data_IF_016233191187
#
_entry.id   IF_016233191187
#
_cell.length_a   1.000
_cell.length_b   1.000
_cell.length_c   1.000
_cell.angle_alpha   90.00
_cell.angle_beta   90.00
_cell.angle_gamma   90.00
#
_symmetry.space_group_name_H-M   'P 1'
#
loop_
_entity.id
_entity.type
_entity.pdbx_description
1 polymer ?
#
# COMPACT_ATOMS: atom_id res chain seq x y z
N UNK A 1 -29.95 5.19 11.23
CA UNK A 1 -29.40 5.09 10.18
C UNK A 1 -27.70 4.92 11.13
N UNK A 2 -27.35 3.77 10.78
CA UNK A 2 -25.59 3.49 11.32
C UNK A 2 -25.07 4.41 10.67
N UNK A 3 -23.79 5.38 11.02
CA UNK A 3 -22.75 6.15 10.66
C UNK A 3 -22.01 5.61 10.13
N UNK A 4 -21.47 6.53 8.46
CA UNK A 4 -20.54 6.11 7.47
C UNK A 4 -19.20 5.71 8.41
N UNK A 5 -18.69 6.76 9.39
CA UNK A 5 -17.70 6.15 10.45
C UNK A 5 -17.69 4.48 10.91
N UNK A 6 -19.19 4.38 11.55
CA UNK A 6 -18.99 2.98 12.20
C UNK A 6 -19.52 1.83 10.92
N UNK A 7 -19.85 1.80 9.81
CA UNK A 7 -19.78 1.14 8.44
C UNK A 7 -18.73 0.79 8.08
N UNK A 8 -17.62 1.98 8.37
CA UNK A 8 -16.18 1.66 7.69
C UNK A 8 -15.33 1.17 8.82
N UNK A 9 -15.56 1.48 10.41
CA UNK A 9 -14.90 0.22 11.35
C UNK A 9 -15.55 -1.03 11.48
N UNK A 10 -16.41 -1.46 10.58
CA UNK A 10 -16.81 -2.85 10.97
C UNK A 10 -16.47 -3.44 9.79
N UNK A 11 -16.64 -2.92 8.38
CA UNK A 11 -15.87 -3.29 7.41
C UNK A 11 -14.23 -3.96 7.95
N UNK A 12 -13.70 -2.72 8.50
CA UNK A 12 -12.08 -3.26 8.52
C UNK A 12 -11.97 -4.71 9.49
N UNK A 13 -12.61 -4.56 10.70
CA UNK A 13 -12.84 -5.16 11.89
C UNK A 13 -13.30 -6.79 10.63
N UNK A 14 -14.20 -6.85 10.11
CA UNK A 14 -14.51 -8.40 9.50
C UNK A 14 -12.93 -8.51 8.02
N UNK A 15 -12.56 -7.75 8.33
CA UNK A 15 -11.12 -7.73 6.78
C UNK A 15 -10.12 -8.05 7.89
N UNK A 16 -10.14 -7.17 9.09
CA UNK A 16 -8.65 -8.06 9.38
C UNK A 16 -8.84 -9.62 9.93
N UNK A 17 -9.83 -9.79 10.20
CA UNK A 17 -9.95 -11.13 10.84
C UNK A 17 -10.07 -12.28 9.29
N UNK A 18 -10.12 -11.37 8.30
CA UNK A 18 -9.89 -12.65 6.84
C UNK A 18 -8.25 -12.63 6.56
N UNK A 19 -7.94 -10.69 7.11
CA UNK A 19 -6.23 -11.21 6.59
C UNK A 19 -5.69 -11.92 7.72
N UNK A 20 -5.99 -12.00 8.84
CA UNK A 20 -5.05 -12.70 9.94
C UNK A 20 -5.08 -13.89 9.03
N UNK A 21 -6.45 -14.78 8.93
CA UNK A 21 -6.62 -16.10 8.69
C UNK A 21 -5.85 -16.38 7.65
N UNK A 22 -5.58 -15.57 6.35
CA UNK A 22 -5.20 -15.59 4.94
C UNK A 22 -3.35 -15.64 5.50
N UNK A 23 -2.92 -14.58 6.03
CA UNK A 23 -1.26 -14.63 6.70
C UNK A 23 -0.94 -16.40 7.16
N UNK A 24 -0.27 -16.28 6.12
CA UNK A 24 0.73 -17.81 6.42
C UNK A 24 2.27 -17.44 6.76
N UNK A 25 2.90 -16.56 6.86
CA UNK A 25 3.99 -15.88 6.99
C UNK A 25 5.04 -16.20 5.76
N UNK A 26 4.62 -16.58 4.38
CA UNK A 26 5.21 -16.87 3.25
C UNK A 26 5.18 -15.52 2.43
N UNK A 27 6.37 -15.20 1.86
CA UNK A 27 6.06 -14.29 0.80
C UNK A 27 5.87 -14.89 -0.31
N UNK A 28 4.25 -14.16 -0.56
CA UNK A 28 3.44 -14.32 -1.94
C UNK A 28 3.43 -12.86 -2.47
N UNK A 29 4.71 -12.91 -2.90
CA UNK A 29 4.92 -11.46 -4.01
C UNK A 29 5.31 -11.74 -5.89
N UNK A 30 5.20 -12.86 -6.26
CA UNK A 30 5.52 -13.18 -7.17
C UNK A 30 4.45 -12.76 -7.96
N UNK A 31 3.24 -12.33 -7.74
CA UNK A 31 2.28 -11.51 -9.46
C UNK A 31 3.10 -9.80 -9.19
N UNK A 32 2.96 -9.68 -8.31
CA UNK A 32 3.22 -8.24 -7.87
C UNK A 32 4.64 -7.98 -8.82
N UNK A 33 5.82 -8.85 -8.50
CA UNK A 33 6.84 -9.02 -9.04
C UNK A 33 6.65 -9.14 -10.87
N UNK A 34 6.23 -10.14 -11.07
CA UNK A 34 5.61 -10.08 -12.59
C UNK A 34 4.53 -8.40 -13.22
N UNK A 35 4.52 -7.98 -12.56
CA UNK A 35 3.77 -6.65 -12.79
C UNK A 35 4.86 -5.35 -12.76
N UNK A 36 5.55 -5.49 -11.76
CA UNK A 36 6.65 -4.77 -11.76
C UNK A 36 7.61 -4.76 -12.50
N UNK A 37 8.04 -5.72 -13.31
CA UNK A 37 8.73 -6.00 -14.23
C UNK A 37 8.42 -5.40 -15.13
N UNK A 38 7.21 -5.00 -15.64
CA UNK A 38 6.77 -4.01 -16.45
C UNK A 38 7.19 -2.60 -16.34
N UNK A 39 7.65 -2.29 -15.02
CA UNK A 39 7.99 -0.50 -15.29
C UNK A 39 9.49 -0.44 -14.71
N UNK A 40 10.32 -1.22 -14.82
CA UNK A 40 11.31 -1.11 -14.58
C UNK A 40 12.08 0.09 -14.53
N UNK A 41 13.19 0.30 -13.63
CA UNK A 41 13.42 1.82 -13.61
C UNK A 41 12.68 3.23 -13.24
N UNK A 42 11.90 2.73 -12.85
CA UNK A 42 10.64 3.85 -12.50
C UNK A 42 10.40 3.92 -11.19
N UNK A 43 10.52 5.43 -10.71
CA UNK A 43 10.51 5.41 -8.96
C UNK A 43 9.35 4.56 -8.52
N UNK A 44 9.83 3.74 -7.43
CA UNK A 44 8.66 2.77 -6.65
C UNK A 44 8.23 3.10 -5.39
N UNK A 45 6.99 3.69 -4.57
CA UNK A 45 7.32 3.55 -3.49
C UNK A 45 6.57 2.22 -2.98
N UNK A 46 7.74 1.41 -1.94
CA UNK A 46 6.89 -0.28 -1.40
C UNK A 46 6.26 0.38 0.03
N UNK A 47 6.23 -0.50 0.91
CA UNK A 47 5.78 -0.48 2.61
C UNK A 47 6.67 -1.73 3.24
N UNK A 48 7.12 -0.95 4.17
CA UNK A 48 7.25 -2.11 5.30
C UNK A 48 6.68 -2.71 6.16
N UNK A 49 6.46 -4.15 5.65
CA UNK A 49 5.28 -5.33 6.74
C UNK A 49 5.29 -4.74 7.94
N UNK A 50 3.55 -4.13 8.26
CA UNK A 50 3.20 -4.20 9.53
C UNK A 50 2.54 -5.71 9.99
N UNK A 51 2.24 -5.93 11.19
CA UNK A 51 1.30 -7.42 11.49
C UNK A 51 0.74 -8.33 10.73
N UNK A 52 0.20 -8.41 9.94
CA UNK A 52 -0.66 -9.20 9.33
C UNK A 52 -0.70 -9.29 7.55
N UNK A 53 -0.02 -7.69 7.27
CA UNK A 53 0.04 -7.51 5.93
C UNK A 53 0.74 -8.38 4.46
N UNK A 54 0.26 -8.66 3.92
CA UNK A 54 0.97 -9.56 2.94
C UNK A 54 2.22 -7.80 2.69
N UNK A 55 3.36 -9.13 2.28
CA UNK A 55 4.94 -8.68 2.29
C UNK A 55 5.42 -8.18 0.87
N UNK A 56 5.38 -7.17 1.02
CA UNK A 56 5.99 -6.67 -0.36
C UNK A 56 7.53 -6.73 -0.95
N UNK A 57 8.24 -7.12 0.38
CA UNK A 57 9.43 -6.67 0.35
C UNK A 57 10.38 -7.68 -1.11
N UNK A 58 9.82 -9.13 -1.22
CA UNK A 58 10.69 -9.78 -2.42
C UNK A 58 10.38 -8.93 -3.83
N UNK A 59 8.93 -8.15 -3.94
CA UNK A 59 8.94 -7.08 -5.04
C UNK A 59 9.99 -6.20 -5.34
N UNK A 60 10.09 -5.48 -4.12
CA UNK A 60 10.99 -4.31 -4.05
C UNK A 60 12.28 -4.11 -4.04
N UNK A 61 13.00 -5.64 -3.80
CA UNK A 61 14.22 -6.44 -3.86
C UNK A 61 14.38 -6.07 -5.14
N UNK A 62 13.65 -7.19 -5.86
CA UNK A 62 13.59 -7.15 -7.32
C UNK A 62 13.98 -5.80 -8.24
N UNK A 63 12.98 -4.73 -7.79
CA UNK A 63 12.96 -3.42 -8.06
C UNK A 63 14.32 -2.47 -8.00
N UNK A 64 14.46 -2.72 -6.27
CA UNK A 64 15.35 -2.03 -6.25
C UNK A 64 16.65 -2.09 -6.85
N UNK A 65 16.85 -3.28 -7.65
CA UNK A 65 18.08 -3.68 -8.58
C UNK A 65 18.12 -2.85 -10.08
N UNK A 66 17.31 -2.28 -10.33
CA UNK A 66 16.37 -1.37 -11.65
C UNK A 66 16.28 0.12 -11.20
N UNK A 67 15.86 0.58 -10.15
CA UNK A 67 15.75 1.97 -9.78
C UNK A 67 15.81 2.40 -8.61
N UNK A 68 15.09 3.80 -8.20
CA UNK A 68 15.07 3.81 -6.88
C UNK A 68 13.55 3.51 -6.30
N UNK A 69 13.45 2.48 -4.95
CA UNK A 69 12.48 2.43 -4.44
C UNK A 69 12.56 2.92 -3.24
N UNK A 70 11.23 3.32 -2.55
CA UNK A 70 11.12 4.31 -1.19
C UNK A 70 10.17 3.81 -0.04
N UNK A 71 10.50 4.03 0.99
CA UNK A 71 9.14 3.54 2.10
C UNK A 71 8.47 4.81 2.25
N UNK A 72 7.30 4.48 3.00
CA UNK A 72 6.75 5.75 3.55
C UNK A 72 6.92 6.29 4.80
N UNK A 73 7.26 7.10 4.88
CA UNK A 73 7.56 8.42 6.26
C UNK A 73 6.30 9.19 6.71
N UNK A 74 5.61 8.43 7.75
CA UNK A 74 4.54 10.02 8.53
C UNK A 74 4.98 10.99 9.16
N UNK A 75 5.17 12.18 8.50
CA UNK A 75 5.10 13.77 8.82
C UNK A 75 4.69 14.21 9.51
N UNK A 76 3.40 13.72 9.92
CA UNK A 76 2.40 13.99 11.06
C UNK A 76 1.10 13.94 10.86
N UNK A 77 0.09 13.94 11.36
CA UNK A 77 -1.56 13.88 11.29
C UNK A 77 -1.93 15.03 10.56
N UNK A 78 -2.53 14.76 9.00
CA UNK A 78 -3.24 14.98 8.40
C UNK A 78 -2.33 15.59 7.38
N UNK A 79 -1.33 15.14 7.43
CA UNK A 79 -0.05 15.54 6.68
C UNK A 79 0.09 14.19 5.09
N UNK A 80 0.44 15.10 4.01
CA UNK A 80 1.03 13.39 3.17
C UNK A 80 2.07 12.87 3.78
N UNK A 81 1.91 11.41 3.05
CA UNK A 81 3.27 10.86 3.20
C UNK A 81 4.72 11.33 2.40
N UNK A 82 5.52 11.25 3.10
CA UNK A 82 6.77 11.54 1.98
C UNK A 82 7.32 10.19 2.13
N UNK A 83 8.20 10.08 0.64
CA UNK A 83 9.09 9.03 0.60
C UNK A 83 10.44 9.03 0.77
N UNK A 84 10.90 7.87 1.72
CA UNK A 84 12.55 7.53 1.82
C UNK A 84 13.07 6.88 0.94
N UNK A 85 14.21 7.01 0.37
CA UNK A 85 15.50 5.78 -0.70
C UNK A 85 15.44 4.65 0.41
N UNK A 86 14.99 3.45 -0.06
CA UNK A 86 15.44 2.29 0.40
C UNK A 86 16.13 1.43 0.03
N UNK A 87 17.03 0.70 -0.13
CA UNK A 87 17.48 -0.87 -0.18
C UNK A 87 17.89 -1.86 0.68
N UNK A 88 17.79 -3.03 -0.36
CA UNK A 88 17.77 -4.06 0.61
C UNK A 88 19.27 -4.19 1.75
N UNK A 89 19.09 -4.54 2.79
CA UNK A 89 19.85 -4.25 4.08
C UNK A 89 20.14 -3.05 4.71
N UNK A 90 19.38 -2.05 4.22
CA UNK A 90 19.59 -0.74 4.86
C UNK A 90 19.24 -0.66 6.10
N UNK A 91 20.03 0.38 6.63
CA UNK A 91 19.29 0.36 8.72
C UNK A 91 18.30 0.87 8.57
N UNK A 92 16.84 0.36 9.54
CA UNK A 92 16.13 1.09 9.72
C UNK A 92 15.51 1.27 10.78
N UNK A 93 15.13 2.23 11.26
CA UNK A 93 14.33 2.70 12.88
C UNK A 93 12.99 2.61 13.09
N UNK A 94 12.47 2.61 14.47
CA UNK A 94 11.07 3.06 14.25
C UNK A 94 10.61 4.30 14.05
N UNK A 95 9.65 4.03 12.97
CA UNK A 95 8.38 5.36 12.45
C UNK A 95 7.58 6.02 13.25
N UNK A 96 6.68 6.21 13.24
CA UNK A 96 5.51 6.62 13.73
C UNK A 96 4.57 5.18 13.55
N UNK A 97 3.52 5.22 14.66
CA UNK A 97 3.02 3.77 14.79
C UNK A 97 3.23 2.54 14.09
N UNK A 98 4.55 2.17 14.54
CA UNK A 98 5.43 1.18 14.44
C UNK A 98 5.49 0.84 13.17
N UNK A 99 5.45 1.73 12.14
CA UNK A 99 6.00 1.12 10.84
C UNK A 99 7.41 1.56 10.97
N UNK A 100 8.44 1.07 10.40
CA UNK A 100 9.92 0.67 10.32
C UNK A 100 10.04 1.58 9.04
N UNK A 101 11.06 2.89 9.22
CA UNK A 101 11.59 3.82 8.18
C UNK A 101 13.02 3.44 7.93
N UNK A 102 13.49 4.21 6.44
CA UNK A 102 15.34 4.06 6.93
C UNK A 102 15.63 5.12 7.69
N UNK A 103 16.71 5.19 8.29
CA UNK A 103 17.24 5.65 9.19
C UNK A 103 18.04 6.87 8.26
N UNK A 104 18.43 6.90 7.09
CA UNK A 104 18.89 7.72 6.44
C UNK A 104 18.21 7.52 4.74
N UNK A 105 18.44 8.38 4.19
CA UNK A 105 18.25 8.12 2.46
C UNK A 105 17.52 9.38 1.42
N UNK A 106 18.11 9.68 0.77
CA UNK A 106 17.18 11.35 -0.13
C UNK A 106 15.93 10.58 0.19
N UNK A 107 15.36 12.07 -0.02
CA UNK A 107 13.63 12.08 -0.36
C UNK A 107 13.46 11.48 -2.05
N UNK A 108 12.19 10.92 -2.46
CA UNK A 108 12.22 10.68 -3.47
C UNK A 108 10.64 11.06 -3.73
N UNK A 109 10.50 11.25 -5.29
CA UNK A 109 8.57 11.07 -5.05
C UNK A 109 8.56 9.88 -6.91
N UNK A 110 7.81 8.85 -5.86
CA UNK A 110 7.11 8.01 -6.37
C UNK A 110 6.26 8.04 -7.79
N UNK A 111 6.68 7.41 -8.50
CA UNK A 111 5.63 7.29 -9.73
C UNK A 111 4.45 5.60 -9.56
N UNK A 112 5.09 4.99 -8.78
CA UNK A 112 4.53 3.80 -8.50
C UNK A 112 4.45 3.74 -6.96
N UNK A 113 2.93 3.29 -6.64
CA UNK A 113 2.94 3.46 -5.21
C UNK A 113 2.18 1.89 -4.81
N UNK A 114 2.86 1.29 -4.68
CA UNK A 114 2.05 -0.22 -3.76
C UNK A 114 1.81 0.39 -2.58
N UNK A 115 0.16 0.69 -2.50
CA UNK A 115 -0.72 0.49 -1.39
C UNK A 115 -0.71 -0.42 -0.12
N UNK A 116 -0.80 -0.77 0.47
CA UNK A 116 -1.14 -1.72 2.08
C UNK A 116 -2.62 -1.14 1.97
N UNK A 117 -3.13 -2.23 2.41
CA UNK A 117 -4.74 -1.80 2.66
C UNK A 117 -5.62 -2.95 3.83
N UNK A 118 -6.46 -2.76 4.01
CA UNK A 118 -7.13 -3.80 5.07
C UNK A 118 -8.29 -4.43 3.85
N UNK A 119 -9.41 -3.77 3.26
CA UNK A 119 -10.07 -4.03 2.45
C UNK A 119 -10.17 -3.91 0.94
N UNK A 120 -10.06 -4.47 0.06
CA UNK A 120 -10.73 -3.95 -1.42
C UNK A 120 -11.75 -4.16 -1.58
N UNK A 121 -12.39 -3.97 -3.04
CA UNK A 121 -13.49 -4.32 -3.87
C UNK A 121 -12.95 -4.00 -5.63
N UNK A 122 -14.00 -4.59 -6.18
CA UNK A 122 -13.17 -5.44 -7.65
C UNK A 122 -13.61 -3.64 -8.38
N UNK A 123 -14.07 -2.83 -8.38
CA UNK A 123 -14.03 -1.30 -8.50
C UNK A 123 -12.89 -0.47 -8.54
N UNK A 124 -12.14 -0.50 -7.52
CA UNK A 124 -10.85 -0.23 -7.23
C UNK A 124 -10.79 0.68 -5.65
N UNK A 125 -11.62 0.06 -5.07
CA UNK A 125 -12.44 0.84 -3.75
C UNK A 125 -11.62 0.42 -2.98
N UNK A 126 -11.10 0.73 -1.49
CA UNK A 126 -10.10 0.30 -0.76
C UNK A 126 -10.35 1.10 0.67
N UNK A 127 -10.31 0.05 1.83
CA UNK A 127 -10.26 0.39 3.05
C UNK A 127 -8.73 0.55 3.41
N UNK A 128 -8.00 1.43 4.07
CA UNK A 128 -7.03 1.76 5.46
C UNK A 128 -7.57 1.41 6.37
N UNK A 129 -6.67 2.03 7.19
CA UNK A 129 -6.39 1.89 8.41
C UNK A 129 -7.54 3.18 9.46
N UNK A 130 -7.40 4.54 8.32
CA UNK A 130 -8.26 5.21 8.89
C UNK A 130 -7.83 6.88 8.70
N UNK A 131 -6.39 6.78 8.80
CA UNK A 131 -5.61 8.09 9.36
C UNK A 131 -5.68 9.23 8.01
N UNK A 132 -6.18 8.29 6.79
CA UNK A 132 -6.57 8.63 5.10
C UNK A 132 -5.22 9.73 4.72
N UNK A 133 -4.11 8.87 5.08
CA UNK A 133 -2.66 9.19 4.61
C UNK A 133 -2.11 8.99 3.14
N UNK A 134 -2.81 8.01 2.74
CA UNK A 134 -2.53 7.34 1.02
C UNK A 134 -3.86 8.37 0.53
N UNK A 135 -5.06 8.60 0.90
CA UNK A 135 -5.21 9.21 0.34
C UNK A 135 -5.07 10.58 0.13
N UNK A 136 -4.68 11.43 0.84
CA UNK A 136 -4.38 12.74 1.12
C UNK A 136 -2.45 12.21 -0.14
N UNK A 137 -2.10 11.43 0.09
CA UNK A 137 -0.93 11.24 -1.04
C UNK A 137 -1.02 10.79 -2.31
N UNK A 138 -1.95 9.90 -2.65
CA UNK A 138 -2.26 9.78 -4.13
C UNK A 138 -2.87 10.80 -4.57
N UNK A 139 -3.48 11.63 -3.48
CA UNK A 139 -4.48 12.95 -4.41
C UNK A 139 -3.33 13.67 -5.07
N UNK A 140 -2.24 14.51 -3.50
CA UNK A 140 -1.05 15.33 -4.23
C UNK A 140 -0.41 14.67 -5.44
N UNK A 141 0.32 13.33 -5.29
CA UNK A 141 0.90 12.68 -6.42
C UNK A 141 0.07 12.66 -7.77
N UNK A 142 -1.19 12.45 -7.83
CA UNK A 142 -2.02 12.56 -8.97
C UNK A 142 -1.94 14.11 -9.72
N UNK A 143 -2.17 14.85 -8.93
CA UNK A 143 -2.42 16.54 -9.21
C UNK A 143 -0.93 17.06 -9.95
N UNK A 144 0.16 16.72 -9.56
CA UNK A 144 1.67 16.56 -9.98
C UNK A 144 1.80 15.62 -10.93
N UNK A 145 1.59 14.70 -11.63
CA UNK A 145 2.12 14.01 -12.41
C UNK A 145 1.19 12.50 -12.82
N UNK A 146 0.83 11.66 -13.60
CA UNK A 146 0.72 10.48 -13.52
C UNK A 146 0.99 9.65 -12.25
N UNK A 147 0.25 8.93 -11.73
CA UNK A 147 0.56 7.92 -10.58
C UNK A 147 -0.18 6.46 -11.04
N UNK A 148 1.00 5.47 -10.85
CA UNK A 148 -0.34 4.73 -10.71
C UNK A 148 -0.04 3.69 -9.16
N UNK A 149 -1.48 3.59 -8.55
CA UNK A 149 -1.67 3.29 -7.47
C UNK A 149 -1.50 1.50 -7.74
N UNK A 150 -1.40 0.83 -6.71
CA UNK A 150 -1.49 -0.88 -7.09
C UNK A 150 -1.70 -1.22 -5.77
N UNK A 151 -2.56 -1.56 -5.52
CA UNK A 151 -3.24 -2.16 -4.15
C UNK A 151 -2.66 -3.51 -3.78
N UNK A 152 -1.89 -4.14 -2.95
CA UNK A 152 -1.45 -5.14 -2.59
C UNK A 152 -1.81 -5.88 -1.24
N UNK A 153 -2.40 -7.15 -1.30
CA UNK A 153 -3.04 -7.44 -0.32
C UNK A 153 -3.48 -9.06 -0.81
N UNK A 154 -3.57 -9.70 0.58
CA UNK A 154 -4.38 -10.83 0.29
C UNK A 154 -5.75 -11.23 -0.65
N UNK A 155 -6.33 -12.53 -1.50
CA UNK A 155 -7.71 -12.37 -2.04
C UNK A 155 -8.56 -12.18 -1.11
N UNK A 156 -8.45 -13.16 0.17
CA UNK A 156 -9.08 -12.39 1.47
C UNK A 156 -9.88 -11.38 1.83
N UNK A 157 -9.22 -10.65 1.43
CA UNK A 157 -9.49 -9.04 1.83
C UNK A 157 -10.49 -8.23 1.05
N UNK A 158 -10.98 -9.14 -0.30
CA UNK A 158 -11.72 -8.23 -1.13
C UNK A 158 -13.07 -8.59 -0.51
N UNK A 159 -14.32 -7.50 -0.31
CA UNK A 159 -15.25 -7.53 -0.13
C UNK A 159 -15.94 -6.39 -0.85
N UNK A 160 -17.57 -7.02 -0.83
CA UNK A 160 -18.30 -6.26 -1.41
C UNK A 160 -19.00 -5.16 -0.74
N UNK A 161 -19.75 -4.13 -1.49
CA UNK A 161 -20.18 -2.95 -0.76
C UNK A 161 -19.33 -2.16 0.25
N UNK A 162 -17.65 -1.91 -0.04
CA UNK A 162 -17.10 -0.99 0.90
C UNK A 162 -18.09 0.29 1.03
N UNK A 163 -17.48 0.70 2.12
CA UNK A 163 -18.35 1.86 2.55
C UNK A 163 -17.29 3.18 2.33
N UNK A 164 -17.44 3.61 0.87
CA UNK A 164 -16.51 4.60 0.54
C UNK A 164 -16.97 6.20 0.63
N UNK A 165 -16.20 7.36 0.45
CA UNK A 165 -16.19 8.35 0.19
C UNK A 165 -16.14 8.98 -1.23
N UNK A 166 -16.08 10.46 -1.54
CA UNK A 166 -15.31 11.17 -2.71
C UNK A 166 -14.01 11.28 -2.46
N UNK A 167 -13.54 11.26 -1.27
CA UNK A 167 -12.37 12.08 -0.85
C UNK A 167 -11.22 10.45 -1.28
N UNK A 168 -11.74 9.09 -0.78
CA UNK A 168 -11.41 7.87 -0.76
C UNK A 168 -10.81 8.18 -2.21
N UNK A 169 -9.21 7.65 -2.78
CA UNK A 169 -8.27 7.51 -4.04
C UNK A 169 -8.62 6.16 -4.65
N UNK A 170 -8.93 5.99 -5.53
CA UNK A 170 -9.26 4.87 -6.30
C UNK A 170 -7.97 4.21 -6.47
N UNK A 171 -7.98 2.79 -6.85
CA UNK A 171 -6.70 1.93 -6.97
C UNK A 171 -6.53 1.76 -8.60
N UNK A 172 -5.62 1.60 -9.09
CA UNK A 172 -5.62 1.40 -10.74
C UNK A 172 -5.36 -0.55 -11.20
N UNK A 173 -4.50 -0.60 -10.26
CA UNK A 173 -4.42 -2.23 -9.89
C UNK A 173 -4.47 -2.80 -8.67
N UNK A 174 -5.09 -3.81 -8.47
CA UNK A 174 -5.02 -5.01 -7.29
C UNK A 174 -3.97 -6.02 -7.97
N UNK A 175 -3.05 -6.44 -6.57
CA UNK A 175 -2.53 -7.52 -7.17
C UNK A 175 -2.84 -8.32 -5.87
N UNK A 176 -3.18 -9.32 -5.83
CA UNK A 176 -3.20 -10.53 -4.62
C UNK A 176 -2.04 -11.54 -4.72
N UNK A 177 -2.31 -12.69 -4.01
CA UNK A 177 -1.23 -14.00 -4.08
C UNK A 177 -1.90 -14.88 -5.08
N UNK A 178 -2.82 -14.45 -5.70
CA UNK A 178 -3.81 -15.04 -6.52
C UNK A 178 -4.14 -14.92 -7.83
N UNK A 179 -3.26 -13.43 -8.31
CA UNK A 179 -3.74 -13.00 -9.32
C UNK A 179 -3.54 -11.42 -9.24
N UNK A 180 -4.16 -10.56 -10.54
CA UNK A 180 -3.96 -8.86 -10.82
C UNK A 180 -5.64 -8.60 -10.91
N UNK A 181 -6.22 -8.17 -10.81
CA UNK A 181 -7.31 -7.33 -10.92
C UNK A 181 -7.42 -6.00 -11.40
N UNK A 182 -7.67 -5.59 -12.58
CA UNK A 182 -8.10 -4.21 -13.18
C UNK A 182 -9.49 -3.79 -12.86
N UNK A 183 -9.58 -3.19 -12.13
CA UNK A 183 -10.79 -2.21 -12.04
C UNK A 183 -11.56 -1.84 -13.25
#
# INVERSE_FOLDING_TARGET
MVALSERKDEARRAAFERRKAAHRGQAAAGHLSEVLAGYRGVPLAGYAQMRTEIDPTPAMEEAAAHGSVGLPVIMGAGQPLQFREWSPGCAMVPGAFGAAIPESGDWMTPEIVIVPLVAFDRGGGRLGYGGGFYDRTLELLRAQRATLAIGFAYAAQEAEDLPLEPTDQPLDLIVTESGVLTP
#
